data_IF_084152541110
#
_entry.id   IF_084152541110
#
_cell.length_a   1.000
_cell.length_b   1.000
_cell.length_c   1.000
_cell.angle_alpha   90.00
_cell.angle_beta   90.00
_cell.angle_gamma   90.00
#
_symmetry.space_group_name_H-M   'P 1'
#
loop_
_entity.id
_entity.type
_entity.pdbx_description
1 polymer ?
#
# COMPACT_ATOMS: atom_id res chain seq x y z
N UNK A 1 -14.42 6.54 2.02
CA UNK A 1 -13.11 6.93 1.07
C UNK A 1 -13.04 5.93 -0.12
N UNK A 2 -13.48 6.47 -1.23
CA UNK A 2 -13.78 4.85 -2.19
C UNK A 2 -12.43 4.06 -2.38
N UNK A 3 -12.13 3.10 -2.19
CA UNK A 3 -11.08 2.11 -2.65
C UNK A 3 -10.78 2.30 -4.08
N UNK A 4 -10.23 3.61 -5.36
CA UNK A 4 -10.61 2.99 -6.06
C UNK A 4 -9.23 1.92 -6.61
N UNK A 5 -10.38 0.46 -6.62
CA UNK A 5 -9.99 -0.71 -6.92
C UNK A 5 -9.71 -0.67 -8.78
N UNK A 6 -8.85 -0.49 -9.79
CA UNK A 6 -8.68 0.19 -10.52
C UNK A 6 -7.04 -0.80 -10.60
N UNK A 7 -6.87 -1.77 -12.18
CA UNK A 7 -5.54 -2.07 -12.24
C UNK A 7 -4.53 -1.31 -12.19
N UNK A 8 -5.22 0.13 -12.58
CA UNK A 8 -4.13 1.08 -13.43
C UNK A 8 -3.55 2.28 -12.45
N UNK A 9 -4.32 1.78 -10.98
CA UNK A 9 -3.66 3.03 -9.86
C UNK A 9 -2.22 2.71 -9.49
N UNK A 10 -1.58 1.80 -9.44
CA UNK A 10 -0.42 1.09 -9.36
C UNK A 10 0.46 1.78 -9.93
N UNK A 11 0.65 1.96 -11.31
CA UNK A 11 0.84 2.76 -12.55
C UNK A 11 1.09 4.37 -12.68
N UNK A 12 -0.33 4.52 -12.63
CA UNK A 12 -0.47 5.72 -11.56
C UNK A 12 0.47 6.84 -10.74
N UNK A 13 0.17 5.33 -9.86
CA UNK A 13 1.07 6.22 -8.72
C UNK A 13 2.84 6.47 -9.18
N UNK A 14 2.87 5.98 -10.26
CA UNK A 14 4.60 5.87 -9.93
C UNK A 14 4.73 7.03 -11.01
N UNK A 15 3.80 7.16 -12.01
CA UNK A 15 3.69 7.96 -13.19
C UNK A 15 3.83 9.38 -12.11
N UNK A 16 2.90 9.49 -11.12
CA UNK A 16 3.47 10.63 -9.95
C UNK A 16 4.90 11.16 -9.46
N UNK A 17 5.14 9.79 -9.27
CA UNK A 17 6.66 10.01 -8.40
C UNK A 17 7.68 10.29 -9.45
N UNK A 18 7.50 9.48 -10.86
CA UNK A 18 8.41 9.99 -11.94
C UNK A 18 8.54 11.16 -12.04
N UNK A 19 7.55 12.13 -12.65
CA UNK A 19 6.94 13.57 -12.38
C UNK A 19 7.70 14.43 -11.38
N UNK A 20 7.65 13.61 -10.29
CA UNK A 20 8.24 14.89 -9.05
C UNK A 20 9.77 14.25 -8.43
N UNK A 21 10.58 13.30 -8.92
CA UNK A 21 11.57 12.78 -8.85
C UNK A 21 12.57 13.01 -10.35
N UNK A 22 12.31 12.99 -11.14
CA UNK A 22 12.74 12.92 -12.60
C UNK A 22 12.63 14.63 -13.33
N UNK A 23 11.23 14.88 -13.90
CA UNK A 23 10.85 15.98 -14.05
C UNK A 23 10.75 17.16 -12.94
N UNK A 24 11.39 17.09 -11.72
CA UNK A 24 11.29 17.86 -10.69
C UNK A 24 10.15 19.02 -10.28
N UNK A 25 9.28 18.65 -10.63
CA UNK A 25 7.72 19.22 -10.32
C UNK A 25 7.39 19.15 -9.35
N UNK A 26 6.97 20.47 -9.03
CA UNK A 26 6.43 20.84 -7.56
C UNK A 26 5.39 20.22 -7.08
N UNK A 27 5.45 19.89 -5.70
CA UNK A 27 4.52 18.42 -5.20
C UNK A 27 2.72 19.03 -5.65
N UNK A 28 2.55 20.49 -5.84
CA UNK A 28 1.27 21.16 -5.79
C UNK A 28 0.72 20.46 -7.02
N UNK A 29 1.20 20.71 -7.96
CA UNK A 29 1.20 20.30 -9.83
C UNK A 29 1.34 19.32 -9.88
N UNK A 30 2.22 18.12 -9.31
CA UNK A 30 1.42 17.19 -9.23
C UNK A 30 0.32 16.23 -8.42
N UNK A 31 -0.07 16.97 -7.98
CA UNK A 31 -1.00 16.74 -6.75
C UNK A 31 -2.84 17.06 -7.74
N UNK A 32 -2.32 17.97 -8.42
CA UNK A 32 -3.87 18.57 -8.70
C UNK A 32 -3.72 18.18 -10.64
N UNK A 33 -3.08 17.42 -11.31
CA UNK A 33 -2.61 16.78 -12.13
C UNK A 33 -3.41 15.57 -12.45
N UNK A 34 -2.51 14.82 -11.01
CA UNK A 34 -3.42 13.43 -10.82
C UNK A 34 -4.66 13.19 -9.79
N UNK A 35 -5.32 14.43 -9.42
CA UNK A 35 -6.46 14.77 -8.84
C UNK A 35 -6.56 13.76 -7.29
N UNK A 36 -5.25 14.23 -6.66
CA UNK A 36 -5.10 13.59 -5.20
C UNK A 36 -4.92 14.98 -4.10
N UNK A 37 -4.74 14.69 -3.14
CA UNK A 37 -4.01 15.85 -2.48
C UNK A 37 -2.46 15.40 -2.13
N UNK A 38 -1.94 16.32 -2.15
CA UNK A 38 -0.60 16.60 -1.76
C UNK A 38 -0.01 15.53 -0.90
N UNK A 39 -0.32 14.97 0.36
CA UNK A 39 0.33 14.38 1.07
C UNK A 39 -0.19 12.95 0.98
N UNK A 40 -0.90 12.67 0.01
CA UNK A 40 -1.41 11.41 -0.95
C UNK A 40 0.02 11.01 -1.93
N UNK A 41 0.40 12.33 -2.13
CA UNK A 41 1.56 12.14 -3.63
C UNK A 41 2.98 11.63 -2.48
N UNK A 42 2.93 12.43 -0.86
CA UNK A 42 4.43 12.19 -0.05
C UNK A 42 4.25 10.86 0.39
N UNK A 43 3.34 10.38 0.74
CA UNK A 43 2.93 8.34 1.36
C UNK A 43 3.16 7.69 -0.11
N UNK A 44 3.12 8.59 -1.18
CA UNK A 44 3.61 7.41 -2.39
C UNK A 44 5.26 7.53 -2.32
N UNK A 45 5.70 8.97 -2.59
CA UNK A 45 6.95 9.02 -2.61
C UNK A 45 7.68 8.23 -1.47
N UNK A 46 7.54 7.61 -0.31
CA UNK A 46 7.61 7.11 1.21
C UNK A 46 7.56 5.70 0.52
N UNK A 47 6.50 5.34 0.42
CA UNK A 47 6.29 3.83 -0.08
C UNK A 47 7.57 3.67 -1.55
N UNK A 48 7.58 4.57 -2.51
CA UNK A 48 8.69 4.17 -3.80
C UNK A 48 9.82 4.07 -3.00
N UNK A 49 10.14 5.19 -1.84
CA UNK A 49 11.85 5.06 -1.02
C UNK A 49 11.93 3.54 -0.65
N UNK A 50 11.00 3.42 0.05
CA UNK A 50 11.33 2.08 0.73
C UNK A 50 11.28 0.74 -0.07
N UNK A 51 10.77 1.17 -1.48
CA UNK A 51 10.85 -0.39 -2.55
C UNK A 51 12.13 -0.13 -3.29
N UNK A 52 12.65 0.96 -3.28
CA UNK A 52 14.04 1.26 -3.67
C UNK A 52 15.20 1.51 -2.87
N UNK A 53 14.85 0.85 -1.30
CA UNK A 53 16.08 1.07 -0.28
C UNK A 53 17.15 0.61 -0.55
N UNK A 54 17.21 -0.26 -1.36
CA UNK A 54 18.42 -1.03 -2.14
C UNK A 54 19.44 -0.36 -2.91
N UNK A 55 19.15 0.72 -3.55
CA UNK A 55 19.30 1.49 -4.33
C UNK A 55 19.69 2.60 -4.15
N UNK A 56 21.14 2.65 -4.11
CA UNK A 56 21.93 4.40 -3.36
C UNK A 56 21.71 5.46 -4.27
N UNK A 57 20.86 6.57 -3.75
CA UNK A 57 20.79 7.42 -5.30
C UNK A 57 21.60 8.21 -5.08
N UNK A 58 22.45 8.53 -3.61
CA UNK A 58 23.51 9.39 -3.48
C UNK A 58 25.02 9.13 -4.11
N UNK A 59 25.67 9.80 -4.45
CA UNK A 59 26.98 9.62 -4.66
C UNK A 59 27.85 10.56 -4.05
N UNK A 60 28.43 10.37 -2.81
CA UNK A 60 29.24 11.01 -2.22
C UNK A 60 30.47 11.44 -3.25
N UNK A 61 30.98 10.85 -3.67
CA UNK A 61 32.52 11.10 -4.43
C UNK A 61 31.35 12.15 -6.21
N UNK A 62 30.47 11.71 -6.15
CA UNK A 62 30.46 12.89 -7.65
C UNK A 62 30.12 13.99 -7.36
N UNK A 63 30.18 14.82 -7.93
CA UNK A 63 30.34 16.62 -7.34
C UNK A 63 28.63 16.59 -7.85
N UNK A 64 28.04 17.66 -6.85
CA UNK A 64 26.94 17.66 -6.13
C UNK A 64 25.72 18.00 -7.34
N UNK A 65 26.44 18.92 -8.07
CA UNK A 65 25.73 19.78 -9.39
C UNK A 65 25.30 18.67 -10.28
N UNK A 66 25.99 17.70 -10.83
CA UNK A 66 26.04 17.10 -11.20
C UNK A 66 24.83 16.11 -11.27
N UNK A 67 24.19 15.95 -10.54
CA UNK A 67 22.51 15.26 -9.22
C UNK A 67 23.28 14.11 -9.53
N UNK A 68 21.80 13.42 -9.51
CA UNK A 68 22.09 11.64 -10.04
C UNK A 68 22.36 11.16 -11.31
N UNK A 69 22.91 10.03 -10.85
CA UNK A 69 23.00 9.54 -12.45
C UNK A 69 21.76 9.09 -13.24
N UNK A 70 21.60 9.46 -14.37
CA UNK A 70 20.52 9.03 -14.88
C UNK A 70 19.69 7.47 -15.31
N UNK A 71 21.24 6.88 -15.16
CA UNK A 71 21.10 5.42 -14.83
C UNK A 71 20.52 4.63 -13.87
N UNK A 72 20.59 5.44 -12.37
CA UNK A 72 19.73 4.90 -11.17
C UNK A 72 18.63 4.82 -10.83
N UNK A 73 17.95 5.95 -11.67
CA UNK A 73 16.56 6.34 -12.00
C UNK A 73 16.29 5.09 -13.13
N UNK A 74 16.87 4.50 -14.07
CA UNK A 74 16.56 3.40 -14.69
C UNK A 74 16.18 2.22 -14.24
N UNK A 75 16.98 2.05 -12.97
CA UNK A 75 16.88 0.59 -12.25
C UNK A 75 15.69 0.39 -11.36
N UNK A 76 15.62 2.40 -10.88
CA UNK A 76 14.33 1.79 -9.89
C UNK A 76 13.02 1.40 -10.41
N UNK A 77 12.39 0.53 -9.19
CA UNK A 77 10.83 0.02 -9.92
C UNK A 77 10.02 1.62 -9.36
N UNK A 78 8.93 1.25 -10.57
CA UNK A 78 8.07 2.60 -10.25
C UNK A 78 6.92 2.08 -10.17
N UNK A 79 6.18 0.74 -9.96
CA UNK A 79 5.14 0.27 -9.70
C UNK A 79 5.18 0.40 -8.25
N UNK A 80 4.10 0.91 -7.62
CA UNK A 80 3.72 1.60 -6.26
C UNK A 80 2.43 0.58 -5.54
N UNK A 81 2.82 -0.76 -5.43
CA UNK A 81 1.58 -1.85 -5.04
C UNK A 81 1.23 -0.99 -3.64
N UNK A 82 -0.37 -1.59 -3.84
CA UNK A 82 -1.25 -0.90 -2.87
C UNK A 82 -1.27 -2.69 -2.06
N UNK A 83 -0.92 -1.43 -0.77
CA UNK A 83 -0.39 -2.80 0.59
C UNK A 83 -2.03 -3.20 0.91
N UNK A 84 -2.00 -4.74 0.97
CA UNK A 84 -2.86 -5.53 2.11
C UNK A 84 -3.53 -4.87 3.22
N UNK A 85 -5.01 -4.66 2.93
CA UNK A 85 -5.64 -4.23 4.60
C UNK A 85 -5.74 -5.11 5.02
N UNK A 86 -5.38 -5.90 4.67
CA UNK A 86 -5.45 -7.62 5.96
C UNK A 86 -4.80 -7.27 7.02
N UNK A 87 -5.14 -7.35 8.54
CA UNK A 87 -4.26 -7.70 9.60
C UNK A 87 -3.33 -8.36 9.25
N UNK A 88 -2.15 -7.78 10.11
CA UNK A 88 -0.51 -8.69 10.45
C UNK A 88 -0.43 -8.75 11.35
N UNK A 89 0.93 -9.95 11.58
CA UNK A 89 1.11 -10.26 13.00
C UNK A 89 1.64 -8.94 13.77
N UNK A 90 1.40 -8.93 15.10
CA UNK A 90 0.71 -9.58 15.87
C UNK A 90 -0.89 -9.64 16.13
N UNK A 91 -1.36 -8.68 15.40
CA UNK A 91 -2.47 -8.70 14.88
C UNK A 91 -3.67 -9.36 14.10
N UNK A 92 -3.30 -10.23 13.73
CA UNK A 92 -3.72 -11.67 13.41
C UNK A 92 -4.40 -12.39 13.72
N UNK A 93 -5.93 -12.27 13.88
CA UNK A 93 -6.10 -13.51 14.24
C UNK A 93 -5.90 -14.79 14.13
N UNK A 94 -5.79 -16.15 15.30
CA UNK A 94 -5.09 -17.10 15.07
C UNK A 94 -5.89 -18.21 13.96
N UNK A 95 -5.36 -18.71 13.45
CA UNK A 95 -5.87 -19.53 11.89
C UNK A 95 -6.79 -20.76 12.49
N UNK A 96 -7.02 -21.14 13.30
CA UNK A 96 -7.85 -21.84 13.95
C UNK A 96 -9.16 -21.37 14.39
N UNK A 97 -9.09 -19.98 14.43
CA UNK A 97 -10.61 -19.41 14.69
C UNK A 97 -10.72 -19.02 13.85
N UNK A 98 -9.96 -18.65 12.59
CA UNK A 98 -10.53 -17.95 11.60
C UNK A 98 -11.28 -19.49 10.49
N UNK A 99 -10.74 -20.31 10.58
CA UNK A 99 -11.50 -21.78 10.39
C UNK A 99 -12.83 -22.17 10.73
N UNK A 100 -12.90 -21.87 12.13
CA UNK A 100 -13.77 -22.00 12.91
C UNK A 100 -15.03 -20.84 11.85
N UNK A 101 -14.66 -19.51 12.18
CA UNK A 101 -15.60 -19.01 12.10
C UNK A 101 -16.29 -18.94 10.70
N UNK A 102 -15.27 -19.34 9.09
CA UNK A 102 -15.95 -20.19 8.29
C UNK A 102 -17.00 -21.32 8.18
N UNK A 103 -15.92 -22.17 8.80
CA UNK A 103 -16.68 -23.48 8.46
C UNK A 103 -18.33 -23.27 9.54
N UNK A 104 -18.59 -22.23 10.34
CA UNK A 104 -19.35 -21.99 10.83
C UNK A 104 -20.43 -21.47 10.28
N UNK A 105 -19.86 -20.39 9.33
CA UNK A 105 -20.39 -19.42 8.78
C UNK A 105 -20.71 -20.44 7.14
N UNK A 106 -20.51 -21.25 6.96
CA UNK A 106 -20.50 -22.43 6.02
C UNK A 106 -22.10 -22.95 6.57
N UNK A 107 -21.92 -23.42 7.56
CA UNK A 107 -23.36 -24.44 8.39
C UNK A 107 -24.39 -23.55 8.50
N UNK A 108 -25.03 -22.61 8.96
CA UNK A 108 -25.74 -21.56 9.16
C UNK A 108 -26.37 -20.92 8.50
N UNK A 109 -24.95 -20.51 7.05
CA UNK A 109 -25.27 -19.66 5.99
C UNK A 109 -25.85 -18.21 6.27
N UNK A 110 -25.71 -17.81 7.58
CA UNK A 110 -26.02 -16.68 7.95
C UNK A 110 -25.27 -15.50 8.04
N UNK A 111 -25.60 -14.04 8.33
CA UNK A 111 -24.73 -13.01 8.58
C UNK A 111 -23.81 -12.80 9.64
N UNK A 112 -22.65 -12.25 9.65
CA UNK A 112 -22.08 -12.51 10.59
C UNK A 112 -22.16 -11.79 11.80
N UNK A 113 -23.31 -11.16 12.10
CA UNK A 113 -24.17 -10.88 13.43
C UNK A 113 -24.05 -12.47 14.13
N UNK A 114 -24.91 -12.94 13.35
CA UNK A 114 -25.25 -14.58 13.86
C UNK A 114 -24.53 -15.53 13.86
N UNK A 115 -23.78 -15.72 13.30
CA UNK A 115 -22.40 -16.46 12.98
C UNK A 115 -21.27 -15.76 14.78
N UNK A 116 -21.12 -14.59 14.67
CA UNK A 116 -20.66 -13.81 16.04
C UNK A 116 -21.43 -14.32 17.18
N UNK A 117 -22.57 -14.12 17.07
CA UNK A 117 -23.47 -14.37 18.51
C UNK A 117 -23.74 -16.04 18.96
N UNK A 118 -23.39 -17.09 17.49
CA UNK A 118 -23.90 -18.13 17.54
C UNK A 118 -22.16 -18.87 18.41
N UNK A 119 -21.04 -18.70 17.73
CA UNK A 119 -19.44 -18.83 18.44
C UNK A 119 -19.60 -18.15 19.87
N UNK A 120 -19.75 -17.43 20.12
CA UNK A 120 -19.99 -16.48 21.51
C UNK A 120 -20.94 -17.16 22.59
N UNK A 121 -22.15 -17.23 22.08
CA UNK A 121 -23.17 -17.75 22.95
C UNK A 121 -23.30 -19.21 23.14
N UNK A 122 -23.15 -20.09 21.86
CA UNK A 122 -23.96 -21.31 21.87
C UNK A 122 -22.34 -22.07 21.96
N UNK A 123 -21.49 -21.72 21.13
CA UNK A 123 -19.77 -22.48 21.49
C UNK A 123 -19.11 -22.05 22.54
N UNK A 124 -19.56 -20.75 22.78
CA UNK A 124 -18.90 -20.33 24.57
C UNK A 124 -17.13 -20.24 23.67
N UNK A 125 -16.75 -19.72 23.21
CA UNK A 125 -15.29 -19.23 22.18
C UNK A 125 -15.34 -17.98 22.31
N UNK A 126 -14.95 -17.36 22.75
CA UNK A 126 -14.69 -15.52 23.27
C UNK A 126 -13.50 -15.19 22.51
N UNK A 127 -14.33 -14.76 20.99
CA UNK A 127 -13.48 -14.15 20.24
C UNK A 127 -14.01 -12.49 19.79
#
# INVERSE_FOLDING_TARGET
MSYCTGKNIEIARGKAIKMLVIEKKPVGAVADRFGVHRSTIWRWYQKWKKINNHIQLTNAVRRQYLGISPYKYKICKWIIESESSSPKHPHTLAEDLIQLVLDVRDQIKRCAEVVWHYINKILCINI
#
